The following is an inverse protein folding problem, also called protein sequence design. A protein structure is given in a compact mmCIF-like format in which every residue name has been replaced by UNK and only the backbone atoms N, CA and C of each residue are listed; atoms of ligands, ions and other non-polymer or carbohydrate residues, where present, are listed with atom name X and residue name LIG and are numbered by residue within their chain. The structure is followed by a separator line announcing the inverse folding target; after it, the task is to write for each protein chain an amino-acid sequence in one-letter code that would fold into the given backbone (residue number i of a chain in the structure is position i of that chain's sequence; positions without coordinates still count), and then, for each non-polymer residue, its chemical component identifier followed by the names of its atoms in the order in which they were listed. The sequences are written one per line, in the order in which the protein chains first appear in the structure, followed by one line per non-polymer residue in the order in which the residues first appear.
data_IF_057692462445
#
_entry.id   IF_057692462445
#
_cell.length_a   1.000
_cell.length_b   1.000
_cell.length_c   1.000
_cell.angle_alpha   90.00
_cell.angle_beta   90.00
_cell.angle_gamma   90.00
#
_symmetry.space_group_name_H-M   'P 1'
#
loop_
_entity.id
_entity.type
_entity.pdbx_description
1 polymer ?
#
# COMPACT_ATOMS: atom_id res chain seq x y z
N UNK A 1 18.48 -2.73 -3.32
CA UNK A 1 17.25 -2.17 -3.20
C UNK A 1 16.66 -2.03 -2.35
N UNK A 2 15.58 -0.65 -2.83
CA UNK A 2 15.08 0.13 -1.98
C UNK A 2 13.35 0.52 -2.40
N UNK A 3 12.19 -0.28 -1.69
CA UNK A 3 11.09 -0.09 -1.98
C UNK A 3 10.53 0.94 -1.63
N UNK A 4 9.43 1.80 -2.36
CA UNK A 4 8.36 3.04 -1.92
C UNK A 4 7.27 2.93 -2.30
N UNK A 5 6.15 2.97 -1.79
CA UNK A 5 5.02 3.02 -1.94
C UNK A 5 4.87 3.99 -2.44
N UNK A 6 4.77 4.68 -3.89
CA UNK A 6 3.97 5.92 -3.73
C UNK A 6 2.55 6.58 -3.68
N UNK A 7 2.09 7.82 -2.92
CA UNK A 7 1.02 8.80 -3.06
C UNK A 7 0.97 9.29 -4.03
N UNK A 8 -0.05 9.55 -4.81
CA UNK A 8 0.11 10.61 -5.68
C UNK A 8 0.41 11.50 -5.52
N UNK A 9 0.91 12.11 -6.61
CA UNK A 9 1.85 14.26 -6.34
C UNK A 9 -0.17 14.26 -6.73
N UNK A 10 -0.92 14.34 -5.41
CA UNK A 10 -2.14 15.18 -5.67
C UNK A 10 -1.54 16.45 -5.44
N UNK A 11 -2.44 17.27 -6.01
CA UNK A 11 -2.25 19.10 -5.97
C UNK A 11 -2.61 19.41 -4.06
N UNK A 12 -2.52 20.45 -3.73
CA UNK A 12 -2.75 20.50 -2.44
C UNK A 12 -4.60 20.73 -2.14
N UNK A 13 -5.11 20.93 -3.82
CA UNK A 13 -6.64 21.17 -3.77
C UNK A 13 -7.65 19.42 -3.81
N UNK A 14 -6.57 18.25 -3.81
CA UNK A 14 -7.14 17.47 -4.27
C UNK A 14 -7.45 16.61 -2.88
N UNK A 15 -6.03 16.62 -2.07
CA UNK A 15 -5.87 16.89 -0.15
C UNK A 15 -6.76 17.43 0.38
N UNK A 16 -7.07 19.00 0.01
CA UNK A 16 -8.31 19.29 0.64
C UNK A 16 -9.74 18.81 0.63
N UNK A 17 -9.44 18.68 -0.82
CA UNK A 17 -11.47 18.15 -1.31
C UNK A 17 -11.48 16.90 -0.17
N UNK A 18 -10.23 15.82 -0.25
CA UNK A 18 -10.51 15.13 0.40
C UNK A 18 -10.84 14.80 1.94
N UNK A 19 -9.71 16.07 2.42
CA UNK A 19 -10.40 16.34 3.69
C UNK A 19 -11.64 17.10 4.19
N UNK A 20 -12.04 18.04 3.74
CA UNK A 20 -13.49 18.40 3.34
C UNK A 20 -14.42 17.54 3.24
N UNK A 21 -14.04 16.54 2.61
CA UNK A 21 -15.09 15.61 2.31
C UNK A 21 -15.32 13.99 3.46
N UNK A 22 -14.47 14.11 4.31
CA UNK A 22 -13.70 13.33 5.48
C UNK A 22 -14.46 14.16 6.89
N UNK A 23 -14.76 15.63 6.25
CA UNK A 23 -14.99 16.64 7.93
C UNK A 23 -16.05 16.98 7.45
N UNK A 24 -17.03 16.93 6.76
CA UNK A 24 -18.17 16.64 6.62
C UNK A 24 -19.27 16.75 7.61
N UNK A 25 -18.98 16.15 7.84
CA UNK A 25 -18.98 15.46 9.75
C UNK A 25 -18.30 15.22 10.69
N UNK A 26 -18.21 16.51 11.55
CA UNK A 26 -17.23 16.29 12.45
C UNK A 26 -17.32 15.28 13.63
N UNK A 27 -18.38 14.96 13.70
CA UNK A 27 -18.77 13.32 14.48
C UNK A 27 -18.51 12.24 13.94
N UNK A 28 -18.36 12.28 12.78
CA UNK A 28 -17.95 10.74 11.66
C UNK A 28 -16.58 11.02 11.78
N UNK A 29 -16.12 12.10 11.69
CA UNK A 29 -14.25 12.08 11.77
C UNK A 29 -13.58 11.06 12.95
N UNK A 30 -14.02 11.18 14.32
CA UNK A 30 -13.97 10.80 15.30
C UNK A 30 -14.20 9.53 15.44
N UNK A 31 -15.18 8.41 14.43
CA UNK A 31 -15.82 7.29 14.36
C UNK A 31 -15.36 6.67 13.23
N UNK A 32 -14.29 7.36 12.09
CA UNK A 32 -13.59 6.84 11.60
C UNK A 32 -12.24 7.16 11.28
N UNK A 33 -11.94 7.08 12.23
CA UNK A 33 -9.94 7.30 12.58
C UNK A 33 -9.94 5.66 12.14
N UNK A 34 -10.67 4.84 12.31
CA UNK A 34 -10.04 3.33 12.51
C UNK A 34 -11.17 2.39 11.68
N UNK A 35 -11.43 3.18 10.59
CA UNK A 35 -12.19 1.81 9.56
C UNK A 35 -11.27 1.00 9.18
N UNK A 36 -9.89 1.17 8.85
CA UNK A 36 -9.05 0.48 8.70
C UNK A 36 -9.11 0.66 6.52
N UNK A 37 -9.17 1.65 5.72
CA UNK A 37 -9.38 1.67 4.92
C UNK A 37 -8.28 2.49 4.48
N UNK A 38 -7.50 2.04 3.54
CA UNK A 38 -6.22 3.09 3.07
C UNK A 38 -6.71 3.27 1.35
N UNK A 39 -6.72 4.49 1.07
CA UNK A 39 -7.26 4.79 -0.12
C UNK A 39 -6.45 5.67 -1.13
N UNK A 40 -5.92 5.17 -2.33
CA UNK A 40 -5.08 5.38 -3.10
C UNK A 40 -6.12 5.66 -4.34
N UNK A 41 -5.33 6.37 -5.04
CA UNK A 41 -5.98 7.01 -6.69
C UNK A 41 -6.08 5.28 -7.48
N UNK A 42 -7.00 4.73 -7.70
CA UNK A 42 -7.03 3.88 -8.14
C UNK A 42 -7.23 2.42 -7.39
N UNK A 43 -6.62 2.38 -6.29
CA UNK A 43 -6.45 1.00 -5.21
C UNK A 43 -7.14 1.31 -3.94
N UNK A 44 -8.15 0.51 -3.35
CA UNK A 44 -8.48 1.01 -2.39
C UNK A 44 -7.91 -0.60 -1.07
N UNK A 45 -7.10 -0.29 0.21
CA UNK A 45 -7.06 -1.38 0.99
C UNK A 45 -7.89 -1.56 1.83
N UNK A 46 -8.39 -2.83 2.60
CA UNK A 46 -9.10 -2.41 3.62
C UNK A 46 -8.30 -3.37 4.72
N UNK A 47 -7.82 -2.61 5.82
CA UNK A 47 -6.87 -3.55 6.22
C UNK A 47 -7.61 -4.70 7.03
N UNK A 48 -8.89 -4.51 7.44
CA UNK A 48 -9.50 -5.51 8.33
C UNK A 48 -10.06 -6.81 7.69
N UNK A 49 -10.41 -6.21 6.63
CA UNK A 49 -11.30 -7.69 5.72
C UNK A 49 -10.28 -8.12 5.06
N UNK A 50 -8.68 -7.36 4.98
CA UNK A 50 -7.81 -7.76 3.93
C UNK A 50 -8.08 -8.00 2.32
N UNK A 51 -8.89 -6.98 1.93
CA UNK A 51 -9.48 -6.48 0.95
C UNK A 51 -8.53 -5.98 0.20
N UNK A 52 -8.23 -6.26 -0.98
CA UNK A 52 -7.91 -4.64 -1.93
C UNK A 52 -8.77 -5.10 -3.61
N UNK A 53 -9.25 -4.14 -3.81
CA UNK A 53 -9.64 -3.31 -4.87
C UNK A 53 -9.00 -2.32 -5.98
N UNK A 54 -8.74 -2.66 -7.32
CA UNK A 54 -8.24 -1.89 -8.13
C UNK A 54 -9.36 -1.76 -9.11
N UNK A 55 -9.46 -0.29 -9.18
CA UNK A 55 -10.19 0.33 -10.30
C UNK A 55 -11.41 -0.82 -10.56
N UNK A 56 -12.28 -0.96 -8.78
CA UNK A 56 -13.81 -1.78 -8.61
C UNK A 56 -13.59 -2.82 -8.91
N UNK A 57 -12.11 -4.19 -9.49
CA UNK A 57 -11.95 -4.77 -9.72
C UNK A 57 -11.48 -5.38 -8.11
N UNK A 58 -11.62 -6.84 -7.68
CA UNK A 58 -11.23 -7.18 -6.56
C UNK A 58 -9.93 -7.91 -6.68
N UNK A 59 -8.83 -7.67 -6.02
CA UNK A 59 -7.57 -8.25 -6.04
C UNK A 59 -7.48 -9.14 -5.31
N UNK A 60 -7.02 -10.68 -5.40
CA UNK A 60 -6.68 -11.92 -4.53
C UNK A 60 -4.90 -10.99 -4.50
N UNK A 61 -4.72 -11.37 -3.17
CA UNK A 61 -3.30 -11.51 -2.73
C UNK A 61 -3.23 -12.34 -1.91
N UNK A 62 -1.74 -13.03 -1.59
CA UNK A 62 -1.37 -14.13 -0.75
C UNK A 62 -0.86 -13.39 0.20
N UNK A 63 -1.23 -13.74 1.26
CA UNK A 63 -1.04 -13.51 2.70
C UNK A 63 0.32 -12.80 2.95
N UNK A 64 0.73 -13.08 2.38
CA UNK A 64 2.60 -12.44 2.42
C UNK A 64 2.94 -11.18 1.72
N UNK A 65 2.11 -11.65 0.34
CA UNK A 65 1.53 -10.58 -0.51
C UNK A 65 1.15 -9.28 -0.24
N UNK A 66 -0.33 -9.13 0.71
CA UNK A 66 -0.96 -8.76 1.44
C UNK A 66 0.23 -7.68 2.35
N UNK A 67 0.62 -8.55 3.40
CA UNK A 67 0.95 -8.20 4.58
C UNK A 67 2.26 -6.91 3.90
N UNK A 68 2.80 -7.15 2.83
CA UNK A 68 4.55 -6.38 2.32
C UNK A 68 3.17 -5.05 1.98
N UNK A 69 1.98 -5.57 1.38
CA UNK A 69 1.37 -4.30 0.09
C UNK A 69 0.82 -3.21 1.43
N UNK A 70 0.10 -3.80 2.49
CA UNK A 70 -0.04 -2.93 3.96
C UNK A 70 0.85 -2.65 4.36
N UNK A 71 2.43 -3.02 4.62
CA UNK A 71 3.45 -2.14 5.30
C UNK A 71 3.53 -0.81 4.37
N UNK A 72 3.54 -0.92 3.47
CA UNK A 72 3.83 -0.18 2.37
C UNK A 72 3.00 1.37 2.45
N UNK A 73 1.76 0.28 2.09
CA UNK A 73 0.26 1.41 2.03
C UNK A 73 0.14 1.73 3.94
N UNK A 74 0.62 1.41 4.87
CA UNK A 74 0.76 2.55 5.92
C UNK A 74 1.61 3.57 6.31
N UNK A 75 2.58 3.60 5.28
CA UNK A 75 3.94 4.16 5.39
C UNK A 75 3.82 5.05 3.59
N UNK A 76 3.21 5.58 3.70
CA UNK A 76 3.46 6.25 2.39
C UNK A 76 4.55 7.32 1.88
N UNK A 77 5.24 7.33 0.84
CA UNK A 77 5.96 7.86 0.55
C UNK A 77 6.96 7.79 1.48
N UNK A 78 7.62 6.38 2.36
CA UNK A 78 8.86 6.28 3.24
C UNK A 78 9.29 4.47 2.23
N UNK A 79 10.77 4.83 2.12
CA UNK A 79 11.45 4.29 1.23
C UNK A 79 11.96 3.16 2.71
N UNK A 80 11.38 1.91 1.83
CA UNK A 80 11.93 0.54 2.90
C UNK A 80 13.05 -0.89 2.12
N UNK A 81 13.92 -0.75 2.79
CA UNK A 81 15.03 -1.89 2.23
C UNK A 81 13.92 -3.35 2.19
N UNK A 82 15.10 -3.94 1.73
CA UNK A 82 14.47 -5.62 1.67
C UNK A 82 14.81 -6.45 3.19
N UNK A 83 15.43 -5.64 3.84
CA UNK A 83 15.69 -6.07 5.12
C UNK A 83 14.29 -5.64 5.92
N UNK A 84 14.21 -4.09 5.71
CA UNK A 84 13.72 -3.96 6.69
C UNK A 84 11.67 -4.59 5.99
N UNK A 85 11.91 -4.83 5.07
CA UNK A 85 10.53 -5.24 4.84
C UNK A 85 10.44 -7.00 5.24
N UNK A 86 11.65 -7.62 4.81
CA UNK A 86 11.70 -9.07 5.50
C UNK A 86 11.61 -9.05 6.90
N UNK A 87 12.25 -8.10 7.78
CA UNK A 87 11.93 -8.27 9.39
C UNK A 87 10.34 -7.83 9.46
N UNK A 88 10.10 -6.74 9.17
CA UNK A 88 8.76 -6.64 9.27
C UNK A 88 7.87 -7.64 8.80
N UNK A 89 7.60 -7.87 8.05
CA UNK A 89 6.45 -8.68 7.33
C UNK A 89 7.00 -10.53 7.70
N UNK A 90 7.83 -10.71 8.21
CA UNK A 90 8.38 -12.49 8.49
C UNK A 90 8.31 -12.30 10.23
N UNK A 91 8.65 -11.44 10.76
CA UNK A 91 8.99 -10.82 12.07
C UNK A 91 9.78 -11.93 12.73
N UNK A 92 11.29 -11.80 11.69
CA UNK A 92 12.58 -12.67 12.40
C UNK A 92 13.30 -12.12 11.52
N UNK A 93 14.73 -12.44 11.94
CA UNK A 93 16.05 -12.13 11.39
C UNK A 93 16.49 -12.28 9.97
N UNK A 94 16.46 -11.34 8.87
CA UNK A 94 17.13 -11.53 7.86
C UNK A 94 17.63 -12.34 7.75
N UNK A 95 17.54 -13.73 6.82
CA UNK A 95 18.28 -14.79 6.71
C UNK A 95 19.37 -15.10 5.64
N UNK A 96 19.45 -13.66 4.91
CA UNK A 96 20.95 -13.41 3.17
C UNK A 96 19.69 -13.92 2.25
N UNK A 97 18.72 -14.41 2.50
CA UNK A 97 17.88 -14.65 1.11
C UNK A 97 16.77 -13.17 0.84
N UNK A 98 17.39 -12.49 -0.31
CA UNK A 98 17.30 -11.00 -0.84
C UNK A 98 15.87 -11.27 -2.00
N UNK A 99 16.20 -12.42 -2.37
CA UNK A 99 14.68 -12.74 -3.99
C UNK A 99 13.48 -13.00 -3.04
N UNK A 100 13.29 -13.47 -1.93
CA UNK A 100 12.12 -13.88 -1.48
C UNK A 100 10.95 -12.49 -1.54
N UNK A 101 11.47 -11.47 -1.15
CA UNK A 101 11.11 -9.97 -0.80
C UNK A 101 10.74 -9.74 -2.47
N UNK A 102 11.81 -9.66 -3.34
CA UNK A 102 11.74 -9.19 -4.62
C UNK A 102 10.60 -10.27 -5.92
N UNK A 103 10.77 -11.53 -5.09
CA UNK A 103 9.61 -12.03 -6.20
C UNK A 103 8.05 -12.08 -5.38
N UNK A 104 7.99 -11.45 -3.69
CA UNK A 104 6.73 -10.91 -3.26
C UNK A 104 6.09 -9.74 -4.58
N UNK A 105 7.22 -9.03 -4.66
CA UNK A 105 6.81 -7.45 -4.96
C UNK A 105 6.51 -7.72 -6.61
N UNK A 106 7.32 -8.44 -7.27
CA UNK A 106 6.75 -8.38 -8.67
C UNK A 106 5.78 -9.53 -8.88
N UNK A 107 5.50 -9.91 -8.13
CA UNK A 107 3.83 -10.76 -7.93
C UNK A 107 2.59 -9.93 -7.53
N UNK A 108 2.98 -8.82 -6.76
CA UNK A 108 1.89 -7.74 -6.32
C UNK A 108 2.05 -6.69 -7.51
N UNK A 109 3.24 -6.46 -8.09
CA UNK A 109 2.87 -5.59 -9.06
C UNK A 109 2.12 -5.97 -10.50
N UNK A 110 2.57 -7.67 -10.46
CA UNK A 110 1.75 -7.94 -11.67
C UNK A 110 0.29 -7.97 -11.35
N UNK A 111 -0.37 -7.58 -10.54
CA UNK A 111 -1.89 -7.86 -9.58
C UNK A 111 -2.45 -6.10 -9.84
N UNK A 112 -1.57 -5.45 -9.33
CA UNK A 112 -1.86 -4.41 -8.89
C UNK A 112 -1.86 -3.09 -10.05
N UNK A 113 -0.47 -3.17 -10.62
CA UNK A 113 0.08 -2.09 -11.29
C UNK A 113 -1.04 -2.53 -12.58
N UNK A 114 -0.71 -1.48 -13.52
CA UNK A 114 -1.53 -1.69 -14.93
C UNK A 114 0.20 -2.03 -15.79
N UNK A 115 0.95 -1.90 -15.91
CA UNK A 115 2.39 -1.83 -16.14
C UNK A 115 3.33 -1.89 -15.46
N UNK A 116 3.73 -3.34 -15.09
CA UNK A 116 4.58 -3.34 -13.60
C UNK A 116 6.16 -3.51 -13.92
N UNK A 117 6.78 -2.82 -15.54
CA UNK A 117 7.66 -2.77 -15.69
C UNK A 117 7.61 -1.12 -15.46
N UNK A 118 6.99 -0.35 -15.54
CA UNK A 118 6.24 0.82 -15.00
C UNK A 118 5.55 1.29 -13.78
N UNK A 119 6.09 0.47 -12.45
CA UNK A 119 4.73 0.84 -11.48
C UNK A 119 4.57 1.99 -11.30
N UNK A 120 3.13 2.29 -10.74
CA UNK A 120 2.57 3.54 -10.58
C UNK A 120 2.82 3.75 -8.62
N UNK A 121 2.13 2.66 -8.29
CA UNK A 121 2.06 2.90 -6.80
C UNK A 121 3.12 1.96 -6.08
N UNK A 122 3.54 0.91 -6.39
CA UNK A 122 4.91 0.06 -5.85
C UNK A 122 6.13 0.62 -6.46
N UNK A 123 7.39 1.09 -6.42
CA UNK A 123 8.22 2.21 -6.90
C UNK A 123 9.75 1.67 -6.38
N UNK A 124 10.61 0.91 -7.41
CA UNK A 124 11.91 1.15 -6.85
C UNK A 124 13.00 2.18 -6.64
N UNK A 125 13.55 2.73 -5.80
CA UNK A 125 14.16 3.57 -5.68
C UNK A 125 16.17 2.87 -5.52
#
# INVERSE_FOLDING_TARGET
MKVLLLTFEENEEDILTRILSCIGNRTEILEYEDRGILQFEGLCIDKYKRNVVREENEIELTYTEFEILLLLANNPGRVFSKEQIYDSVWKEPYSGDYNIVMSHIRNIREKIEDNPSKPVYIQTV
#
